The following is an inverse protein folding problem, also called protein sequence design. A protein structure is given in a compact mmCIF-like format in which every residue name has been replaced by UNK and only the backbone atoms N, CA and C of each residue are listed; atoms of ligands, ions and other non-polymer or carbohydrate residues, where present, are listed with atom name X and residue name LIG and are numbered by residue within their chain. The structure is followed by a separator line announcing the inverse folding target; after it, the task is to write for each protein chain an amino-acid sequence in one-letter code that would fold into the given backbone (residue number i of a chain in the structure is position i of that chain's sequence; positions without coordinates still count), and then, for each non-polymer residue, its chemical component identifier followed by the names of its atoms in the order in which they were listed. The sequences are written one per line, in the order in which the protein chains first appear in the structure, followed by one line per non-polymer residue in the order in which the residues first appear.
data_IF_793353400481
#
_entry.id   IF_793353400481
#
_cell.length_a   1.000
_cell.length_b   1.000
_cell.length_c   1.000
_cell.angle_alpha   90.00
_cell.angle_beta   90.00
_cell.angle_gamma   90.00
#
_symmetry.space_group_name_H-M   'P 1'
#
loop_
_entity.id
_entity.type
_entity.pdbx_description
1 polymer ?
#
# COMPACT_ATOMS: atom_id res chain seq x y z
N UNK A 1 -18.62 10.05 -5.99
CA UNK A 1 -18.31 10.03 -4.27
C UNK A 1 -18.15 8.62 -3.52
N UNK A 2 -17.44 8.14 -3.17
CA UNK A 2 -17.53 7.13 -1.54
C UNK A 2 -18.43 6.50 -1.75
N UNK A 3 -19.10 5.31 -1.66
CA UNK A 3 -20.06 4.86 -1.31
C UNK A 3 -20.48 4.97 0.01
N UNK A 4 -19.37 5.52 0.91
CA UNK A 4 -20.06 5.80 2.62
C UNK A 4 -20.03 7.39 2.77
N UNK A 5 -20.15 7.97 3.54
CA UNK A 5 -19.99 9.48 3.99
C UNK A 5 -18.97 9.72 4.96
N UNK A 6 -18.24 10.23 4.34
CA UNK A 6 -16.87 10.77 5.35
C UNK A 6 -16.90 11.14 6.41
N UNK A 7 -16.41 10.97 7.33
CA UNK A 7 -16.30 11.33 8.45
C UNK A 7 -15.79 12.63 8.60
N UNK A 8 -15.74 13.22 10.12
CA UNK A 8 -15.51 14.21 10.46
C UNK A 8 -13.71 14.50 11.11
N UNK A 9 -13.39 13.20 11.08
CA UNK A 9 -12.01 13.02 11.43
C UNK A 9 -11.00 12.54 10.63
N UNK A 10 -9.93 12.79 10.91
CA UNK A 10 -8.90 12.75 9.55
C UNK A 10 -8.75 14.06 8.63
N UNK A 11 -7.93 14.02 8.07
CA UNK A 11 -7.10 14.79 7.03
C UNK A 11 -7.46 14.59 5.38
N UNK A 12 -7.02 13.82 5.46
CA UNK A 12 -7.33 12.90 3.76
C UNK A 12 -8.82 12.37 4.07
N UNK A 13 -9.18 12.06 2.52
CA UNK A 13 -10.50 11.29 2.36
C UNK A 13 -10.39 9.83 2.85
N UNK A 14 -9.09 9.09 2.68
CA UNK A 14 -8.96 7.91 3.58
C UNK A 14 -8.88 7.61 4.80
N UNK A 15 -8.49 8.88 5.73
CA UNK A 15 -8.47 8.46 6.86
C UNK A 15 -9.89 9.29 7.56
N UNK A 16 -10.77 9.80 6.52
CA UNK A 16 -12.46 10.12 7.02
C UNK A 16 -12.83 9.05 6.40
N UNK A 17 -12.42 8.36 6.17
CA UNK A 17 -13.09 6.54 6.18
C UNK A 17 -12.66 5.88 7.24
N UNK A 18 -11.89 5.39 7.80
CA UNK A 18 -11.39 5.12 8.96
C UNK A 18 -11.85 5.44 10.28
N UNK A 19 -12.03 7.32 9.58
CA UNK A 19 -12.17 7.73 11.05
C UNK A 19 -13.94 7.91 11.60
N UNK A 20 -14.73 6.84 11.04
CA UNK A 20 -15.33 6.47 11.55
C UNK A 20 -15.40 5.33 12.93
N UNK A 21 -14.27 4.82 12.66
CA UNK A 21 -13.42 4.44 13.70
C UNK A 21 -12.11 4.61 14.52
N UNK A 22 -12.29 5.39 15.39
CA UNK A 22 -11.61 5.96 15.88
C UNK A 22 -10.56 5.63 16.24
N UNK A 23 -10.78 4.55 17.20
CA UNK A 23 -9.83 3.67 17.95
C UNK A 23 -9.33 2.45 16.83
N UNK A 24 -9.39 1.99 15.37
CA UNK A 24 -8.49 1.49 15.26
C UNK A 24 -7.80 2.55 14.07
N UNK A 25 -8.65 3.50 13.73
CA UNK A 25 -7.69 4.27 12.68
C UNK A 25 -6.48 5.24 13.78
N UNK A 26 -6.60 5.13 15.37
CA UNK A 26 -5.12 5.09 15.78
C UNK A 26 -3.93 4.12 14.94
N UNK A 27 -4.65 2.75 15.84
CA UNK A 27 -3.66 1.69 15.56
C UNK A 27 -3.70 1.29 14.06
N UNK A 28 -4.05 2.01 13.28
CA UNK A 28 -3.79 1.62 11.92
C UNK A 28 -2.58 2.54 11.29
N UNK A 29 -2.45 3.82 11.52
CA UNK A 29 -1.66 4.84 11.54
C UNK A 29 -0.45 4.72 12.25
N UNK A 30 -0.28 3.95 13.57
CA UNK A 30 1.04 3.54 14.10
C UNK A 30 1.60 2.46 13.77
N UNK A 31 0.74 1.31 12.41
CA UNK A 31 1.50 0.51 11.94
C UNK A 31 2.28 0.93 10.88
N UNK A 32 1.63 1.95 9.72
CA UNK A 32 1.84 2.47 8.84
C UNK A 32 3.35 3.18 9.28
N UNK A 33 3.45 4.17 10.82
CA UNK A 33 4.66 4.54 10.83
C UNK A 33 5.66 4.16 11.33
N UNK A 34 5.16 2.52 11.92
CA UNK A 34 6.21 1.55 12.29
C UNK A 34 7.20 1.10 11.36
N UNK A 35 6.31 1.20 9.85
CA UNK A 35 7.14 0.78 8.40
C UNK A 35 7.70 1.72 7.91
N UNK A 36 7.41 3.02 7.83
CA UNK A 36 8.36 4.48 7.79
C UNK A 36 9.64 4.39 8.76
N UNK A 37 9.53 4.09 9.73
CA UNK A 37 10.27 4.13 11.23
C UNK A 37 11.20 3.16 10.93
N UNK A 38 11.19 2.11 10.48
CA UNK A 38 12.27 0.70 9.91
C UNK A 38 12.58 1.75 9.41
N UNK A 39 14.13 1.07 9.19
CA UNK A 39 15.38 1.31 8.84
C UNK A 39 15.91 0.03 7.94
N UNK A 40 14.78 -0.93 7.29
CA UNK A 40 14.96 -2.22 6.75
C UNK A 40 14.92 -1.60 5.25
N UNK A 41 14.07 -0.52 4.80
CA UNK A 41 13.69 -0.23 3.56
C UNK A 41 13.55 1.55 3.49
N UNK A 42 14.41 2.21 2.58
CA UNK A 42 13.41 3.42 2.61
C UNK A 42 12.33 4.12 2.10
N UNK A 43 11.97 5.25 2.07
CA UNK A 43 10.63 5.40 1.78
C UNK A 43 10.22 5.67 0.33
N UNK A 44 11.30 5.86 -0.44
CA UNK A 44 10.91 5.59 -1.77
C UNK A 44 11.44 4.33 -2.39
N UNK A 45 11.89 3.11 -1.89
CA UNK A 45 12.17 1.85 -2.18
C UNK A 45 10.43 1.42 -1.85
N UNK A 46 9.99 1.56 -0.33
CA UNK A 46 8.07 1.51 -0.10
C UNK A 46 7.26 2.16 -0.95
N UNK A 47 7.73 3.27 -1.18
CA UNK A 47 6.54 3.82 -2.40
C UNK A 47 6.25 3.15 -3.39
N UNK A 48 7.84 2.12 -4.11
CA UNK A 48 7.46 1.89 -5.28
C UNK A 48 6.55 0.56 -5.15
N UNK A 49 6.82 0.03 -4.00
CA UNK A 49 5.80 -1.43 -3.78
C UNK A 49 4.83 -1.01 -3.44
N UNK A 50 4.29 -0.23 -2.53
CA UNK A 50 3.31 0.48 -2.72
C UNK A 50 2.30 1.19 -4.04
N UNK A 51 3.43 1.13 -5.08
CA UNK A 51 2.67 1.67 -6.28
C UNK A 51 2.13 0.26 -7.05
N UNK A 52 2.68 -0.58 -7.14
CA UNK A 52 2.57 -1.99 -7.86
C UNK A 52 1.32 -2.51 -7.24
N UNK A 53 1.20 -2.75 -5.78
CA UNK A 53 -0.22 -2.89 -5.08
C UNK A 53 -0.91 -2.05 -5.79
N UNK A 54 -1.09 -1.12 -5.72
CA UNK A 54 -2.28 -0.31 -6.34
C UNK A 54 -2.85 -0.42 -7.24
N UNK A 55 -2.25 -0.93 -8.24
CA UNK A 55 -2.72 -0.87 -10.12
C UNK A 55 -3.30 -2.51 -9.29
N UNK A 56 -2.91 -3.21 -9.45
CA UNK A 56 -3.32 -4.64 -9.19
C UNK A 56 -4.61 -4.75 -7.73
N UNK A 57 -4.37 -4.28 -6.78
CA UNK A 57 -5.58 -4.16 -6.04
C UNK A 57 -6.63 -2.77 -6.61
N UNK A 58 -6.33 -2.46 -7.72
CA UNK A 58 -7.50 -1.67 -8.24
C UNK A 58 -7.85 -0.31 -7.71
N UNK A 59 -7.36 0.18 -6.24
CA UNK A 59 -7.42 1.22 -5.98
C UNK A 59 -7.08 2.68 -6.13
N UNK A 60 -8.03 3.36 -6.98
CA UNK A 60 -8.29 4.44 -8.15
C UNK A 60 -7.60 5.81 -7.02
N UNK A 61 -8.39 5.82 -5.48
CA UNK A 61 -6.95 6.81 -4.97
C UNK A 61 -5.45 6.71 -5.12
N UNK A 62 -5.14 5.53 -4.79
CA UNK A 62 -4.03 5.20 -4.44
C UNK A 62 -2.85 5.53 -5.80
N UNK A 63 -3.82 4.42 -7.17
CA UNK A 63 -3.34 5.01 -8.29
C UNK A 63 -3.07 6.42 -9.25
N UNK A 64 -3.94 7.21 -8.06
CA UNK A 64 -4.06 8.56 -8.50
C UNK A 64 -2.87 9.90 -8.08
N UNK A 65 -2.60 9.07 -7.02
CA UNK A 65 -1.53 9.79 -5.61
C UNK A 65 -0.15 9.66 -6.42
N UNK A 66 0.37 8.53 -7.08
CA UNK A 66 1.85 8.32 -7.94
C UNK A 66 2.08 7.69 -9.31
N UNK A 67 1.21 7.56 -9.70
CA UNK A 67 1.40 6.43 -11.41
C UNK A 67 1.71 5.42 -10.59
N UNK A 68 1.87 4.46 -11.95
CA UNK A 68 2.49 2.99 -11.72
C UNK A 68 3.87 2.78 -11.14
N UNK A 69 4.03 2.10 -10.68
CA UNK A 69 5.96 1.62 -10.28
C UNK A 69 6.92 1.96 -11.72
N UNK A 70 7.88 2.14 -10.86
CA UNK A 70 9.01 2.19 -12.06
C UNK A 70 8.79 0.79 -12.98
N UNK A 71 9.12 0.96 -14.33
CA UNK A 71 8.96 0.09 -15.40
C UNK A 71 10.46 -0.53 -15.56
N UNK A 72 11.40 -0.06 -15.59
CA UNK A 72 12.71 -0.28 -15.11
C UNK A 72 13.85 -0.07 -14.25
N UNK A 73 13.34 -0.30 -12.97
CA UNK A 73 14.25 -0.56 -12.12
C UNK A 73 16.00 -0.60 -12.25
N UNK A 74 16.54 0.56 -12.32
CA UNK A 74 18.12 0.06 -12.10
C UNK A 74 18.95 -0.97 -11.05
N UNK A 75 17.93 -0.95 -9.48
CA UNK A 75 18.49 -1.48 -8.60
C UNK A 75 17.91 -3.50 -8.98
N UNK A 76 18.21 -4.52 -9.36
CA UNK A 76 17.93 -5.67 -8.75
C UNK A 76 17.26 -6.26 -7.82
N UNK A 77 17.47 -5.52 -6.57
CA UNK A 77 16.87 -5.71 -5.50
C UNK A 77 15.42 -5.37 -5.84
N UNK A 78 15.62 -3.73 -5.89
CA UNK A 78 14.05 -3.39 -6.12
C UNK A 78 13.16 -4.22 -7.09
N UNK A 79 13.88 -4.63 -8.70
CA UNK A 79 13.06 -4.81 -9.57
C UNK A 79 12.50 -6.74 -8.84
N UNK A 80 13.74 -7.69 -7.89
CA UNK A 80 12.70 -8.46 -7.22
C UNK A 80 11.88 -8.21 -6.11
N UNK A 81 12.01 -6.92 -5.71
CA UNK A 81 10.82 -6.85 -4.67
C UNK A 81 9.30 -6.42 -5.63
N UNK A 82 9.48 -5.47 -6.32
CA UNK A 82 8.63 -5.52 -7.24
C UNK A 82 7.82 -6.35 -8.04
N UNK A 83 8.10 -7.30 -8.23
CA UNK A 83 7.95 -9.20 -9.14
C UNK A 83 6.92 -9.43 -7.74
N UNK A 84 7.61 -10.03 -6.22
CA UNK A 84 7.01 -10.03 -5.94
C UNK A 84 6.28 -9.56 -5.20
N UNK A 85 6.21 -8.42 -5.15
CA UNK A 85 4.93 -7.63 -4.90
C UNK A 85 3.40 -7.61 -5.60
N UNK A 86 3.52 -8.37 -6.84
CA UNK A 86 3.13 -7.76 -8.06
C UNK A 86 2.11 -9.47 -7.92
N UNK A 87 3.15 -10.74 -7.56
CA UNK A 87 3.04 -11.87 -7.39
C UNK A 87 1.84 -12.10 -6.24
N UNK A 88 2.16 -11.47 -5.21
CA UNK A 88 1.82 -11.52 -4.17
C UNK A 88 0.10 -10.99 -3.59
N UNK A 89 0.15 -9.76 -4.90
CA UNK A 89 -1.19 -8.74 -5.31
C UNK A 89 -1.93 -9.76 -5.83
N UNK A 90 -1.82 -10.44 -7.16
CA UNK A 90 -2.36 -11.30 -7.97
C UNK A 90 -2.79 -12.69 -7.56
N UNK A 91 -1.62 -13.29 -6.85
CA UNK A 91 -1.75 -15.06 -6.44
C UNK A 91 -0.65 -14.88 -5.44
N UNK A 92 -0.75 -14.82 -3.93
CA UNK A 92 0.29 -14.77 -3.11
C UNK A 92 0.58 -16.39 -2.78
N UNK A 93 -0.46 -17.51 -3.09
CA UNK A 93 -0.53 -18.78 -3.19
C UNK A 93 0.69 -19.32 -4.17
N UNK A 94 0.89 -18.35 -5.14
CA UNK A 94 2.06 -19.18 -5.66
C UNK A 94 3.59 -18.91 -5.04
N UNK A 95 3.39 -18.12 -3.99
CA UNK A 95 4.60 -17.56 -3.06
C UNK A 95 5.34 -19.11 -2.57
N UNK A 96 5.89 -19.86 -2.80
CA UNK A 96 6.48 -21.46 -2.59
C UNK A 96 7.79 -21.23 -2.06
N UNK A 97 8.42 -22.23 -1.06
CA UNK A 97 9.37 -22.53 -1.05
C UNK A 97 10.69 -21.96 -1.54
N UNK A 98 10.24 -22.46 -2.85
CA UNK A 98 11.71 -22.34 -4.20
C UNK A 98 11.64 -20.53 -4.32
N UNK A 99 10.38 -19.98 -4.59
CA UNK A 99 10.40 -18.53 -4.38
C UNK A 99 10.67 -17.80 -3.52
N UNK A 100 10.66 -18.23 -2.25
CA UNK A 100 11.50 -17.67 -1.21
C UNK A 100 12.98 -17.76 -0.77
N UNK A 101 13.23 -18.84 -1.44
CA UNK A 101 15.00 -19.21 -1.37
C UNK A 101 15.36 -18.34 -2.60
N UNK A 102 14.99 -18.13 -3.28
CA UNK A 102 15.24 -17.27 -4.58
C UNK A 102 15.39 -15.94 -4.29
N UNK A 103 14.21 -15.62 -3.16
CA UNK A 103 14.78 -14.13 -3.20
C UNK A 103 15.55 -13.61 -1.90
N UNK A 104 15.88 -14.34 -1.05
CA UNK A 104 16.90 -14.84 0.21
C UNK A 104 18.50 -14.31 -1.07
N UNK A 105 18.16 -14.32 -1.78
CA UNK A 105 19.72 -13.91 -2.86
C UNK A 105 19.48 -11.99 -2.38
N UNK A 106 18.66 -11.56 -2.40
CA UNK A 106 18.50 -10.10 -2.51
C UNK A 106 18.43 -9.74 -1.24
N UNK A 107 17.59 -10.35 -0.51
CA UNK A 107 17.04 -9.81 1.30
C UNK A 107 17.54 -10.98 2.23
N UNK A 108 17.90 -10.55 3.30
CA UNK A 108 17.52 -11.38 4.70
C UNK A 108 15.64 -11.97 4.85
N UNK A 109 16.03 -12.54 5.95
CA UNK A 109 14.86 -13.72 6.03
C UNK A 109 13.90 -12.27 6.71
N UNK A 110 14.63 -11.30 7.91
CA UNK A 110 13.98 -10.29 8.18
C UNK A 110 13.53 -9.17 7.22
N UNK A 111 14.19 -8.89 6.14
CA UNK A 111 14.10 -8.22 5.36
C UNK A 111 12.44 -8.47 4.37
N UNK A 112 12.15 -10.17 4.36
CA UNK A 112 11.59 -10.57 3.47
C UNK A 112 10.23 -10.52 4.41
N UNK A 113 10.17 -11.28 5.89
CA UNK A 113 9.03 -10.61 6.96
C UNK A 113 8.80 -9.52 6.20
N UNK A 114 9.21 -7.99 6.15
CA UNK A 114 8.83 -7.09 6.40
C UNK A 114 8.73 -6.61 5.02
N UNK A 115 8.86 -6.97 4.08
CA UNK A 115 8.35 -6.41 2.75
C UNK A 115 6.97 -6.87 2.63
N UNK A 116 6.75 -8.54 2.97
CA UNK A 116 5.33 -9.18 2.88
C UNK A 116 4.35 -8.44 4.38
N UNK A 117 4.65 -8.42 5.17
CA UNK A 117 4.11 -7.96 5.97
C UNK A 117 3.69 -6.32 5.80
N UNK A 118 4.73 -5.29 4.90
CA UNK A 118 4.14 -4.31 4.37
C UNK A 118 3.24 -4.45 3.62
N UNK A 119 3.56 -5.57 2.35
CA UNK A 119 2.52 -5.91 1.15
C UNK A 119 0.96 -5.97 1.33
N UNK A 120 1.13 -6.90 2.70
CA UNK A 120 -0.32 -7.30 3.36
C UNK A 120 -0.99 -5.83 3.99
N UNK A 121 -0.35 -5.52 4.22
CA UNK A 121 -1.03 -3.73 5.01
C UNK A 121 -1.14 -3.10 4.06
N UNK A 122 -0.62 -3.04 3.40
CA UNK A 122 -0.95 -1.79 2.01
C UNK A 122 -1.71 -2.54 1.25
N UNK A 123 -2.02 -3.59 0.80
CA UNK A 123 -3.13 -4.29 0.40
C UNK A 123 -4.53 -4.31 1.32
N UNK A 124 -4.38 -4.29 2.25
CA UNK A 124 -5.59 -3.69 2.81
C UNK A 124 -5.84 -2.77 3.40
N UNK A 125 -5.22 -1.62 3.09
CA UNK A 125 -5.25 -0.46 2.71
C UNK A 125 -6.18 0.24 1.34
N UNK A 126 -5.82 -0.41 0.50
CA UNK A 126 -6.19 -0.52 -0.91
C UNK A 126 -7.37 -0.83 -0.81
N UNK A 127 -7.41 -2.13 -0.59
CA UNK A 127 -8.95 -3.01 -1.01
C UNK A 127 -9.97 -2.02 -0.22
N UNK A 128 -9.79 -2.03 1.12
CA UNK A 128 -10.28 -1.12 1.73
C UNK A 128 -10.91 0.17 1.42
N UNK A 129 -10.38 1.26 0.72
CA UNK A 129 -10.57 2.37 -0.49
C UNK A 129 -11.87 1.67 -1.26
N UNK A 130 -10.99 0.98 -2.35
CA UNK A 130 -11.52 0.56 -2.95
C UNK A 130 -13.03 -0.03 -3.10
N UNK A 131 -12.69 -1.18 -1.72
CA UNK A 131 -14.52 -1.61 -1.84
C UNK A 131 -15.77 -0.62 -1.06
N UNK A 132 -14.91 0.85 -0.77
CA UNK A 132 -15.59 1.48 -0.57
C UNK A 132 -16.12 2.61 -1.27
N UNK A 133 -15.27 2.58 -2.87
CA UNK A 133 -15.70 3.38 -4.19
C UNK A 133 -14.62 4.16 -3.78
N UNK A 134 -13.65 4.92 -3.19
CA UNK A 134 -12.73 5.99 -2.57
C UNK A 134 -12.48 6.33 -3.74
N UNK A 135 -12.81 7.84 -4.56
CA UNK A 135 -12.24 7.92 -5.71
C UNK A 135 -10.66 9.11 -5.43
N UNK A 136 -9.99 9.75 -6.52
CA UNK A 136 -8.93 10.24 -6.77
C UNK A 136 -9.56 11.09 -5.62
N UNK A 137 -8.05 11.87 -4.71
CA UNK A 137 -8.17 13.06 -4.23
C UNK A 137 -9.00 14.65 -4.76
N UNK A 138 -8.40 14.66 -5.56
CA UNK A 138 -8.97 16.19 -6.64
C UNK A 138 -10.85 15.99 -6.53
N UNK A 139 -11.51 14.42 -6.72
CA UNK A 139 -12.28 14.69 -6.25
C UNK A 139 -13.40 15.39 -5.18
N UNK A 140 -12.90 15.38 -4.31
CA UNK A 140 -13.24 15.96 -2.83
C UNK A 140 -12.95 17.47 -2.48
N UNK A 141 -11.55 17.89 -3.42
CA UNK A 141 -11.29 19.34 -3.21
C UNK A 141 -12.51 20.62 -3.67
N UNK A 142 -13.76 20.20 -4.10
CA UNK A 142 -14.59 21.11 -4.37
C UNK A 142 -15.66 20.70 -3.66
N UNK A 143 -15.71 19.53 -2.01
CA UNK A 143 -16.49 19.46 -1.45
C UNK A 143 -16.71 20.19 -0.04
N UNK A 144 -15.42 21.36 0.30
CA UNK A 144 -14.77 21.73 1.29
C UNK A 144 -15.47 23.52 1.11
N UNK A 145 -16.29 23.97 0.53
CA UNK A 145 -16.95 25.23 0.25
C UNK A 145 -18.43 24.98 0.04
N UNK A 146 -19.09 24.09 0.55
CA UNK A 146 -20.63 24.39 1.56
C UNK A 146 -20.87 24.22 2.76
#
# INVERSE_FOLDING_TARGET
MAHIKLSKQGVTAFEKLLGHLPEISVQWQQLEMAFFQSNTFDADFLEQVRRVLAFDNVCQYCMAKAGPADKNPASSRLAAALRLANKFALDHLSIDQEEITHMKEYFSERELVELLAFCSFISAAQKFSASLGLQPANHYSGEMAQ
#
